data_IF_681693001531
#
_entry.id   IF_681693001531
#
_cell.length_a   1.000
_cell.length_b   1.000
_cell.length_c   1.000
_cell.angle_alpha   90.00
_cell.angle_beta   90.00
_cell.angle_gamma   90.00
#
_symmetry.space_group_name_H-M   'P 1'
#
loop_
_entity.id
_entity.type
_entity.pdbx_description
1 polymer ?
#
# COMPACT_ATOMS: atom_id res chain seq x y z
N UNK A 1 11.68 -4.47 -1.29
CA UNK A 1 11.54 -4.21 -2.24
C UNK A 1 11.30 -2.36 -2.95
N UNK A 2 11.95 -1.89 -3.64
CA UNK A 2 11.46 -0.62 -3.84
C UNK A 2 10.17 -0.59 -5.20
N UNK A 3 9.61 0.95 -5.22
CA UNK A 3 9.21 1.46 -6.38
C UNK A 3 10.14 2.13 -6.85
N UNK A 4 9.70 2.97 -8.37
CA UNK A 4 10.08 4.13 -8.75
C UNK A 4 10.12 5.13 -8.09
N UNK A 5 9.98 5.41 -7.43
CA UNK A 5 10.24 6.42 -6.22
C UNK A 5 10.99 6.51 -4.89
N UNK A 6 11.60 4.87 -4.80
CA UNK A 6 12.08 4.91 -3.97
C UNK A 6 11.82 4.45 -2.50
N UNK A 7 10.42 4.02 -2.39
CA UNK A 7 9.72 3.52 -1.75
C UNK A 7 9.77 2.12 -1.50
N UNK A 8 9.71 1.83 -0.20
CA UNK A 8 10.27 0.26 0.50
C UNK A 8 8.89 -0.22 0.34
N UNK A 9 8.13 -1.09 -0.38
CA UNK A 9 7.16 -1.62 -0.88
C UNK A 9 6.73 -2.97 0.39
N UNK A 10 8.60 -3.71 0.83
CA UNK A 10 7.75 -5.01 1.79
C UNK A 10 7.76 -4.39 2.98
N UNK A 11 6.66 -5.12 3.43
CA UNK A 11 6.34 -4.83 5.22
C UNK A 11 7.16 -5.49 5.91
N UNK A 12 7.42 -4.69 7.32
CA UNK A 12 7.91 -5.34 8.47
C UNK A 12 8.16 -6.89 8.46
N UNK A 13 8.92 -7.64 9.12
CA UNK A 13 8.57 -9.48 9.53
C UNK A 13 7.07 -9.48 9.62
N UNK A 14 6.26 -10.20 9.72
CA UNK A 14 5.07 -10.07 10.50
C UNK A 14 4.03 -9.39 10.10
N UNK A 15 4.05 -8.42 9.17
CA UNK A 15 2.94 -7.02 8.98
C UNK A 15 2.65 -7.32 8.20
N UNK A 16 2.34 -6.24 7.19
CA UNK A 16 1.18 -5.92 5.82
C UNK A 16 1.41 -4.49 6.05
N UNK A 17 2.44 -3.80 4.74
CA UNK A 17 2.38 -2.32 4.68
C UNK A 17 1.52 -1.85 3.27
N UNK A 18 0.57 -0.73 4.09
CA UNK A 18 0.07 0.00 2.97
C UNK A 18 0.83 1.22 2.51
N UNK A 19 1.24 1.12 0.98
CA UNK A 19 1.18 2.02 0.35
C UNK A 19 0.49 3.18 -0.71
N UNK A 20 0.54 4.17 -0.47
CA UNK A 20 -0.60 5.34 -1.83
C UNK A 20 0.23 5.86 -2.72
N UNK A 21 -0.56 5.92 -3.75
CA UNK A 21 0.35 6.53 -5.33
C UNK A 21 -1.36 7.35 -5.34
N UNK A 22 -0.70 8.38 -5.87
CA UNK A 22 -1.29 9.90 -6.04
C UNK A 22 -1.02 9.65 -7.32
N UNK A 23 -2.60 9.42 -8.29
CA UNK A 23 -2.75 8.79 -9.46
C UNK A 23 -3.05 10.15 -10.36
N UNK A 24 -2.03 11.22 -10.03
CA UNK A 24 -1.76 12.74 -10.88
C UNK A 24 -0.63 12.81 -11.01
N UNK A 25 0.45 12.89 -10.33
CA UNK A 25 1.69 12.93 -10.52
C UNK A 25 2.31 11.82 -9.89
N UNK A 26 2.25 10.56 -9.60
CA UNK A 26 2.61 9.15 -9.84
C UNK A 26 3.44 9.24 -8.36
N UNK A 27 3.14 9.72 -7.22
CA UNK A 27 4.13 10.29 -5.92
C UNK A 27 3.52 8.85 -5.40
N UNK A 28 4.20 8.08 -4.36
CA UNK A 28 3.91 7.50 -3.81
C UNK A 28 4.93 7.52 -2.69
N UNK A 29 4.31 6.85 -1.59
CA UNK A 29 4.88 6.86 0.40
C UNK A 29 3.79 5.67 1.14
N UNK A 30 4.93 4.93 2.10
CA UNK A 30 4.39 4.28 2.96
C UNK A 30 2.80 5.22 3.72
N UNK A 31 2.14 4.76 4.09
CA UNK A 31 1.11 4.93 4.74
C UNK A 31 1.11 4.43 6.15
N UNK A 32 1.06 3.62 6.20
CA UNK A 32 1.37 2.61 7.19
C UNK A 32 1.81 1.13 7.57
N UNK A 33 2.13 0.89 8.64
CA UNK A 33 2.37 -0.50 8.62
C UNK A 33 1.29 -1.17 9.95
N UNK A 34 0.59 -2.59 9.48
CA UNK A 34 0.18 -3.27 10.06
C UNK A 34 0.01 -4.57 11.09
N UNK A 35 -0.44 -4.98 12.14
CA UNK A 35 -0.31 -6.04 12.50
C UNK A 35 -0.94 -7.62 11.97
N UNK A 36 -2.16 -6.44 10.93
CA UNK A 36 -3.67 -7.70 10.88
C UNK A 36 -3.55 -7.68 9.96
N UNK A 37 -4.16 -8.86 8.66
CA UNK A 37 -4.39 -8.76 7.20
C UNK A 37 -5.95 -8.03 7.11
N UNK A 38 -6.72 -8.23 8.44
CA UNK A 38 -7.95 -7.90 8.22
C UNK A 38 -8.19 -6.26 8.30
N UNK A 39 -7.33 -5.99 9.20
CA UNK A 39 -6.95 -4.39 9.45
C UNK A 39 -6.32 -3.75 8.37
N UNK A 40 -5.48 -4.46 7.91
CA UNK A 40 -4.74 -3.92 6.47
C UNK A 40 -5.39 -3.42 5.30
N UNK A 41 -6.33 -4.29 5.14
CA UNK A 41 -7.34 -4.94 3.95
C UNK A 41 -8.67 -3.86 4.37
N UNK A 42 -8.81 -3.30 5.14
CA UNK A 42 -10.60 -2.29 5.77
C UNK A 42 -9.42 -0.90 5.67
N UNK A 43 -8.32 -0.91 5.70
CA UNK A 43 -7.55 0.16 5.40
C UNK A 43 -7.08 0.55 3.91
N UNK A 44 -6.12 -0.39 3.14
CA UNK A 44 -6.23 -0.25 1.87
C UNK A 44 -7.84 0.35 1.18
N UNK A 45 -8.66 -0.89 1.47
CA UNK A 45 -10.59 -0.22 0.51
C UNK A 45 -10.79 0.96 1.05
N UNK A 46 -10.44 1.33 1.91
CA UNK A 46 -11.28 2.85 2.81
C UNK A 46 -9.78 3.76 2.12
N UNK A 47 -8.97 3.69 1.71
CA UNK A 47 -7.78 4.88 1.73
C UNK A 47 -7.65 4.76 0.05
N UNK A 48 -8.36 3.61 -0.54
CA UNK A 48 -8.51 3.60 -2.28
C UNK A 48 -9.53 4.50 -2.50
N UNK A 49 -9.14 5.53 -3.45
CA UNK A 49 -10.34 6.45 -3.82
C UNK A 49 -10.30 7.13 -5.32
N UNK A 50 -10.67 7.75 -5.92
CA UNK A 50 -10.45 8.22 -7.84
C UNK A 50 -9.47 8.96 -7.69
N UNK A 51 -8.65 9.64 -6.82
CA UNK A 51 -7.35 10.17 -6.88
C UNK A 51 -5.88 9.14 -6.52
N UNK A 52 -6.41 8.75 -5.53
CA UNK A 52 -5.48 7.53 -4.62
C UNK A 52 -5.71 5.68 -5.06
N UNK A 53 -4.52 5.87 -5.62
CA UNK A 53 -4.67 4.21 -5.35
C UNK A 53 -3.87 3.83 -4.33
N UNK A 54 -4.39 2.28 -3.41
CA UNK A 54 -3.57 2.15 -2.14
C UNK A 54 -3.45 0.91 -2.67
N UNK A 55 -2.53 0.32 -1.99
CA UNK A 55 -1.75 -1.02 -2.44
C UNK A 55 -0.81 -1.67 -1.19
N UNK A 56 -1.72 -2.58 -0.60
CA UNK A 56 -1.31 -3.66 0.28
C UNK A 56 0.05 -4.61 0.05
N UNK A 57 0.98 -4.35 0.79
CA UNK A 57 2.55 -5.64 0.28
C UNK A 57 2.33 -6.45 2.08
N UNK A 58 2.61 -7.85 1.66
CA UNK A 58 3.82 -8.22 3.05
C UNK A 58 4.91 -7.92 3.14
N UNK A 59 5.08 -8.87 4.19
CA UNK A 59 6.42 -8.98 4.71
C UNK A 59 7.44 -9.60 3.66
N UNK A 60 7.06 -10.48 2.27
CA UNK A 60 8.02 -10.88 1.35
C UNK A 60 8.02 -9.53 0.43
N UNK A 61 7.27 -8.56 0.27
CA UNK A 61 7.44 -7.86 -0.47
C UNK A 61 6.09 -8.36 -1.78
N UNK A 62 5.44 -9.19 -1.50
CA UNK A 62 4.10 -9.68 -2.29
C UNK A 62 3.00 -8.50 -2.28
N UNK A 63 2.43 -7.76 -3.57
CA UNK A 63 1.33 -7.38 -3.48
C UNK A 63 0.14 -8.37 -3.78
N UNK A 64 -0.60 -8.06 -2.35
CA UNK A 64 -1.68 -9.34 -2.05
C UNK A 64 -2.94 -8.47 -2.18
N UNK A 65 -3.17 -6.68 -1.99
CA UNK A 65 -4.33 -6.22 -2.77
C UNK A 65 -4.31 -4.88 -2.69
N UNK A 66 -5.68 -4.16 -3.29
CA UNK A 66 -5.42 -2.88 -4.02
C UNK A 66 -6.68 -2.26 -4.33
N UNK A 67 -6.67 -1.06 -4.23
CA UNK A 67 -8.24 0.10 -3.78
C UNK A 67 -7.71 0.87 -4.61
N UNK A 68 -8.96 1.49 -5.34
CA UNK A 68 -8.62 2.88 -5.68
C UNK A 68 -9.04 2.90 -7.26
N UNK A 69 -9.32 3.79 -8.20
CA UNK A 69 -9.38 3.70 -9.28
C UNK A 69 -9.45 5.02 -10.04
N UNK A 70 -8.48 4.85 -11.01
CA UNK A 70 -8.36 5.79 -12.06
C UNK A 70 -6.90 5.09 -13.24
#
# INVERSE_FOLDING_TARGET
MKDKNGVELQAPEGKFRLVQVDTFDGESWVYADYDTLSEAKYECVRKGDTMLKAYLYDDQGNCIDEAGSY
#
